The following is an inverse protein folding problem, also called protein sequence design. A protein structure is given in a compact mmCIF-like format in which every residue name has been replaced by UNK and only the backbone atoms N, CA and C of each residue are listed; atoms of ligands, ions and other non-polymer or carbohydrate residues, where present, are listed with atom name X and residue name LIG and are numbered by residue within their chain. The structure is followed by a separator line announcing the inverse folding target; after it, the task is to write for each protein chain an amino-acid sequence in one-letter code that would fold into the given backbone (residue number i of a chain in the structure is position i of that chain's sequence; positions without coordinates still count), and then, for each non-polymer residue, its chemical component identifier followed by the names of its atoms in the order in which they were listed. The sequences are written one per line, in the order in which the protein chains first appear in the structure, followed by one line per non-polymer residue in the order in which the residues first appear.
data_IF_796595207377
#
_entry.id   IF_796595207377
#
_cell.length_a   1.000
_cell.length_b   1.000
_cell.length_c   1.000
_cell.angle_alpha   90.00
_cell.angle_beta   90.00
_cell.angle_gamma   90.00
#
_symmetry.space_group_name_H-M   'P 1'
#
loop_
_entity.id
_entity.type
_entity.pdbx_description
1 polymer ?
#
# COMPACT_ATOMS: atom_id res chain seq x y z
N UNK A 1 43.02 16.79 47.78
CA UNK A 1 41.43 16.82 47.31
C UNK A 1 41.43 15.83 46.17
N UNK A 2 40.95 15.11 45.86
CA UNK A 2 40.97 14.15 45.08
C UNK A 2 39.55 14.61 44.33
N UNK A 3 39.70 14.99 43.15
CA UNK A 3 38.53 14.98 42.02
C UNK A 3 38.61 14.33 41.77
N UNK A 4 37.53 13.47 41.96
CA UNK A 4 36.88 12.22 41.35
C UNK A 4 36.14 12.96 40.00
N UNK A 5 36.70 12.76 38.63
CA UNK A 5 36.13 13.01 37.76
C UNK A 5 35.03 11.68 37.21
N UNK A 6 34.22 11.78 37.80
CA UNK A 6 32.89 10.98 37.49
C UNK A 6 32.46 11.13 35.52
N UNK A 7 33.47 10.87 34.93
CA UNK A 7 33.03 10.76 33.37
C UNK A 7 31.88 9.92 33.00
N UNK A 8 30.53 10.44 33.27
CA UNK A 8 29.05 9.56 32.68
C UNK A 8 29.44 9.39 31.44
N UNK A 9 30.04 8.36 30.74
CA UNK A 9 29.98 8.01 29.36
C UNK A 9 28.34 7.65 28.98
N UNK A 10 27.36 8.68 28.92
CA UNK A 10 26.32 8.48 28.63
C UNK A 10 26.35 7.89 27.01
N UNK A 11 26.25 6.26 27.00
CA UNK A 11 26.45 5.75 26.06
C UNK A 11 24.71 5.27 25.44
N UNK A 12 24.60 6.96 24.51
CA UNK A 12 23.46 6.88 23.80
C UNK A 12 23.45 5.90 22.67
N UNK A 13 22.59 4.86 22.99
CA UNK A 13 22.29 3.88 22.19
C UNK A 13 21.09 4.35 21.61
N UNK A 14 21.70 5.08 20.11
CA UNK A 14 20.86 5.02 19.12
C UNK A 14 20.03 3.80 18.45
N UNK A 15 19.29 3.97 19.28
CA UNK A 15 18.12 2.55 19.11
C UNK A 15 17.84 2.55 17.26
N UNK A 16 18.29 2.43 16.34
CA UNK A 16 17.82 2.38 15.08
C UNK A 16 16.91 2.22 14.92
N UNK A 17 15.40 2.59 14.98
CA UNK A 17 14.58 2.37 14.46
C UNK A 17 14.51 1.96 13.07
N UNK A 18 14.51 0.37 12.68
CA UNK A 18 14.24 0.43 11.24
C UNK A 18 12.86 0.46 10.97
N UNK A 19 12.14 1.67 10.69
CA UNK A 19 11.34 1.93 10.54
C UNK A 19 11.10 0.99 8.99
N UNK A 20 10.27 0.23 8.62
CA UNK A 20 9.88 -0.65 7.79
C UNK A 20 8.77 0.08 6.98
N UNK A 21 8.91 0.96 5.63
CA UNK A 21 8.56 1.68 4.97
C UNK A 21 7.22 0.84 4.24
N UNK A 22 6.17 1.37 4.70
CA UNK A 22 4.69 0.73 4.24
C UNK A 22 5.12 1.10 2.45
N UNK A 23 5.02 0.02 1.94
CA UNK A 23 4.50 0.13 0.25
C UNK A 23 3.08 -0.42 0.02
N UNK A 24 2.81 0.18 -0.88
CA UNK A 24 1.06 0.03 -1.64
C UNK A 24 0.98 0.38 -3.04
N UNK A 25 0.69 -0.35 -3.93
CA UNK A 25 0.49 -0.33 -5.13
C UNK A 25 -0.67 0.51 -5.61
N UNK A 26 -0.91 1.35 -6.47
CA UNK A 26 -2.34 1.86 -6.69
C UNK A 26 -2.17 1.67 -8.08
N UNK A 27 -2.60 1.01 -8.67
CA UNK A 27 -3.59 0.93 -10.27
C UNK A 27 -4.50 1.11 -10.29
N UNK A 28 -4.62 2.18 -11.61
CA UNK A 28 -5.78 2.79 -12.03
C UNK A 28 -5.83 1.76 -13.50
N UNK A 29 -7.39 1.58 -13.20
CA UNK A 29 -8.31 0.30 -13.79
C UNK A 29 -9.13 0.85 -14.81
N UNK A 30 -8.91 0.55 -16.16
CA UNK A 30 -9.81 0.89 -16.79
C UNK A 30 -11.21 0.35 -17.27
N UNK A 31 -12.10 0.56 -17.40
CA UNK A 31 -13.52 -0.06 -17.79
C UNK A 31 -14.04 -0.80 -16.35
N UNK A 32 -13.81 -0.42 -14.80
CA UNK A 32 -14.20 -1.38 -13.84
C UNK A 32 -15.00 -0.51 -12.93
N UNK A 33 -16.49 -0.77 -13.47
CA UNK A 33 -17.45 -0.44 -12.75
C UNK A 33 -18.45 -1.74 -12.03
N UNK A 34 -18.18 -2.97 -12.25
CA UNK A 34 -19.36 -4.23 -11.74
C UNK A 34 -18.51 -4.03 -10.46
N UNK A 35 -19.18 -4.59 -9.19
CA UNK A 35 -18.43 -4.36 -7.97
C UNK A 35 -18.48 -6.10 -7.76
N UNK A 36 -18.92 -6.99 -8.61
CA UNK A 36 -19.10 -8.35 -8.22
C UNK A 36 -17.35 -8.60 -9.16
N UNK A 37 -17.02 -8.14 -10.82
CA UNK A 37 -15.56 -8.01 -11.05
C UNK A 37 -14.55 -7.48 -9.56
N UNK A 38 -15.25 -6.20 -9.34
CA UNK A 38 -14.11 -5.93 -8.10
C UNK A 38 -13.56 -6.90 -7.28
N UNK A 39 -14.60 -7.73 -6.32
CA UNK A 39 -14.17 -8.16 -5.68
C UNK A 39 -13.33 -9.45 -6.02
N UNK A 40 -13.65 -10.58 -7.39
CA UNK A 40 -13.17 -11.04 -7.85
C UNK A 40 -11.44 -10.57 -7.76
N UNK A 41 -10.83 -9.27 -8.57
CA UNK A 41 -10.01 -8.66 -8.27
C UNK A 41 -9.59 -9.00 -6.89
N UNK A 42 -10.03 -8.36 -6.12
CA UNK A 42 -9.45 -7.98 -4.79
C UNK A 42 -9.50 -9.53 -3.86
N UNK A 43 -10.05 -10.71 -4.10
CA UNK A 43 -10.21 -11.98 -3.77
C UNK A 43 -8.60 -12.33 -4.25
N UNK A 44 -8.35 -12.11 -5.67
CA UNK A 44 -6.88 -12.76 -6.14
C UNK A 44 -6.02 -12.06 -5.16
N UNK A 45 -5.70 -10.48 -5.46
CA UNK A 45 -4.77 -9.75 -4.68
C UNK A 45 -4.85 -10.16 -3.15
N UNK A 46 -5.57 -10.21 -2.47
CA UNK A 46 -5.32 -11.18 -1.13
C UNK A 46 -4.83 -12.56 -0.94
N UNK A 47 -4.99 -13.50 -2.46
CA UNK A 47 -4.35 -14.16 -1.74
C UNK A 47 -2.96 -14.75 -2.12
N UNK A 48 -2.61 -13.23 -2.99
CA UNK A 48 -1.04 -13.07 -2.94
C UNK A 48 -0.28 -13.38 -1.37
N UNK A 49 1.00 -14.12 -1.07
CA UNK A 49 1.70 -13.88 -0.09
C UNK A 49 1.97 -12.73 0.20
N UNK A 50 2.40 -11.70 -0.36
CA UNK A 50 2.93 -11.20 -0.84
C UNK A 50 1.42 -9.83 -0.27
N UNK A 51 0.87 -9.49 -0.28
CA UNK A 51 -0.03 -8.35 0.39
C UNK A 51 -0.49 -9.09 1.71
N UNK A 52 -1.06 -7.77 2.16
CA UNK A 52 -1.29 -7.20 3.47
C UNK A 52 -2.35 -6.60 3.65
N UNK A 53 -2.92 -5.96 2.97
CA UNK A 53 -4.63 -5.70 2.56
C UNK A 53 -4.29 -5.01 0.80
N UNK A 54 -5.91 -4.82 0.43
CA UNK A 54 -6.57 -4.90 -0.81
C UNK A 54 -7.27 -3.79 -0.44
N UNK A 55 -7.78 -2.75 -1.60
CA UNK A 55 -8.95 -1.68 -0.98
C UNK A 55 -8.92 -1.57 -2.65
N UNK A 56 -10.31 -1.53 -3.08
CA UNK A 56 -10.89 -1.25 -4.23
C UNK A 56 -12.13 -0.36 -4.42
N UNK A 57 -11.14 1.05 -5.15
CA UNK A 57 -12.91 1.92 -5.53
C UNK A 57 -13.10 2.11 -6.90
N UNK A 58 -13.97 2.13 -6.82
CA UNK A 58 -14.77 1.68 -8.49
C UNK A 58 -15.73 2.94 -8.65
N UNK A 59 -15.76 4.29 -7.78
CA UNK A 59 -15.82 5.08 -8.68
C UNK A 59 -14.67 5.93 -8.93
N UNK A 60 -13.62 5.45 -8.77
CA UNK A 60 -12.18 6.23 -9.59
C UNK A 60 -11.25 5.26 -9.82
N UNK A 61 -12.14 3.84 -10.10
CA UNK A 61 -11.16 2.94 -10.58
C UNK A 61 -9.53 2.51 -10.12
N UNK A 62 -9.63 2.68 -8.99
CA UNK A 62 -8.65 2.35 -8.45
C UNK A 62 -8.03 1.05 -7.29
N UNK A 63 -7.39 0.36 -7.73
CA UNK A 63 -6.90 -1.23 -6.79
C UNK A 63 -5.48 -0.57 -5.99
N UNK A 64 -6.08 -0.99 -4.80
CA UNK A 64 -4.43 -0.67 -3.98
C UNK A 64 -4.21 -1.78 -3.67
N UNK A 65 -3.24 -2.21 -3.50
CA UNK A 65 -2.07 -3.13 -2.71
C UNK A 65 -1.44 -2.95 -1.91
N UNK A 66 -1.54 -2.89 -0.22
CA UNK A 66 -1.10 -2.83 0.55
C UNK A 66 -0.20 -4.22 0.75
N UNK A 67 1.49 -4.20 0.44
CA UNK A 67 2.11 -5.25 0.43
C UNK A 67 2.83 -5.56 1.82
N UNK A 68 2.83 -6.42 2.29
CA UNK A 68 3.77 -6.74 3.64
C UNK A 68 5.33 -6.58 3.80
N UNK A 69 5.56 -6.16 4.87
CA UNK A 69 7.68 -5.50 4.74
C UNK A 69 8.42 -6.40 4.45
N UNK A 70 9.13 -5.61 4.22
CA UNK A 70 10.19 -6.74 2.56
C UNK A 70 9.52 -7.26 1.96
N UNK A 71 8.50 -7.69 1.21
CA UNK A 71 8.05 -7.93 0.73
C UNK A 71 8.03 -7.21 -1.25
N UNK A 72 7.76 -7.65 -2.34
CA UNK A 72 7.56 -6.99 -3.09
C UNK A 72 6.67 -7.36 -4.12
N UNK A 73 5.67 -6.42 -5.04
CA UNK A 73 5.15 -7.34 -5.90
C UNK A 73 5.41 -6.61 -7.40
N UNK A 74 5.66 -7.42 -8.49
CA UNK A 74 6.04 -6.79 -9.78
C UNK A 74 4.54 -5.70 -10.50
N UNK A 75 5.11 -5.16 -10.89
CA UNK A 75 3.50 -4.29 -12.00
C UNK A 75 3.36 -5.34 -12.75
N UNK A 76 3.49 -5.80 -13.56
CA UNK A 76 3.38 -6.98 -14.67
C UNK A 76 2.57 -8.07 -14.01
N UNK A 77 3.12 -8.38 -12.42
CA UNK A 77 1.90 -9.50 -11.95
C UNK A 77 0.91 -8.72 -12.06
N UNK A 78 0.55 -7.57 -11.08
CA UNK A 78 -0.72 -6.86 -10.71
C UNK A 78 -1.74 -6.85 -12.39
N UNK A 79 -0.68 -5.86 -13.64
CA UNK A 79 -1.24 -5.96 -14.56
C UNK A 79 -2.08 -7.38 -15.10
N UNK A 80 -1.34 -8.23 -14.88
CA UNK A 80 -1.54 -9.67 -15.37
C UNK A 80 -3.25 -10.59 -14.65
N UNK A 81 -3.24 -10.13 -13.46
CA UNK A 81 -4.32 -10.53 -12.11
C UNK A 81 -5.48 -9.58 -13.33
N UNK A 82 -5.56 -8.11 -13.06
CA UNK A 82 -6.57 -7.34 -13.59
C UNK A 82 -6.70 -7.58 -14.83
N UNK A 83 -6.15 -8.03 -15.63
CA UNK A 83 -6.32 -8.59 -17.29
C UNK A 83 -7.18 -9.90 -17.55
N UNK A 84 -6.41 -10.80 -16.48
CA UNK A 84 -7.31 -12.13 -16.51
C UNK A 84 -8.65 -12.05 -16.06
N UNK A 85 -9.12 -10.86 -15.10
CA UNK A 85 -10.40 -10.52 -14.62
C UNK A 85 -11.47 -9.76 -15.60
N UNK A 86 -10.75 -9.35 -16.92
CA UNK A 86 -10.90 -8.34 -18.40
C UNK A 86 -10.71 -7.11 -18.60
N UNK A 87 -10.20 -6.74 -17.42
CA UNK A 87 -9.81 -4.93 -17.77
C UNK A 87 -8.17 -4.78 -17.69
N UNK A 88 -7.77 -3.69 -18.09
CA UNK A 88 -6.55 -3.16 -18.63
C UNK A 88 -6.31 -1.96 -17.30
N UNK A 89 -4.71 -2.03 -16.98
CA UNK A 89 -4.30 -1.09 -16.12
C UNK A 89 -3.75 0.23 -17.20
N UNK A 90 -4.63 1.13 -16.45
CA UNK A 90 -4.12 2.36 -17.26
C UNK A 90 -2.97 3.38 -16.47
N UNK A 91 -2.45 2.93 -15.06
CA UNK A 91 -1.07 3.30 -14.76
C UNK A 91 -1.16 2.85 -13.08
N UNK A 92 0.40 2.96 -13.16
CA UNK A 92 0.72 2.36 -11.75
C UNK A 92 1.70 2.99 -10.85
N UNK A 93 1.59 2.95 -9.69
CA UNK A 93 2.07 4.50 -8.77
C UNK A 93 2.35 3.19 -7.32
N UNK A 94 3.64 3.54 -7.07
CA UNK A 94 3.54 3.18 -5.86
C UNK A 94 3.71 4.23 -4.30
N UNK A 95 3.02 4.40 -3.39
CA UNK A 95 2.91 4.74 -2.31
C UNK A 95 3.74 4.21 -1.26
N UNK A 96 3.66 5.53 -0.33
CA UNK A 96 4.18 4.60 0.98
C UNK A 96 3.21 4.60 2.00
N UNK A 97 2.07 5.34 1.78
CA UNK A 97 0.87 5.46 3.03
C UNK A 97 0.18 3.78 2.53
N UNK A 98 -0.05 3.66 4.03
CA UNK A 98 -0.96 1.90 3.92
C UNK A 98 -2.64 2.34 3.38
N UNK A 99 -3.24 1.08 3.04
CA UNK A 99 -4.43 1.22 2.36
C UNK A 99 -5.04 2.06 3.23
N UNK A 100 -5.59 1.92 4.48
CA UNK A 100 -6.32 2.59 5.33
C UNK A 100 -6.38 3.93 4.92
N UNK A 101 -4.72 4.62 4.87
CA UNK A 101 -4.84 5.64 4.36
C UNK A 101 -5.63 6.67 3.11
N UNK A 102 -5.02 5.52 2.26
CA UNK A 102 -5.12 5.77 0.87
C UNK A 102 -7.05 6.07 0.58
N UNK A 103 -7.47 4.57 1.33
CA UNK A 103 -9.08 4.59 1.27
C UNK A 103 -9.53 5.91 2.20
N UNK A 104 -9.03 6.62 3.16
CA UNK A 104 -9.58 7.73 3.52
C UNK A 104 -9.87 8.83 2.58
N UNK A 105 -8.56 8.66 1.94
CA UNK A 105 -8.39 9.87 1.16
C UNK A 105 -9.11 9.79 0.00
N UNK A 106 -9.37 8.89 -0.63
CA UNK A 106 -10.21 8.35 -2.09
C UNK A 106 -11.57 8.74 -1.22
N UNK A 107 -11.70 7.99 -0.32
CA UNK A 107 -13.41 8.78 -0.66
C UNK A 107 -13.81 9.74 0.02
N UNK A 108 -12.46 11.03 1.38
CA UNK A 108 -13.04 12.04 1.38
C UNK A 108 -12.70 12.76 -0.16
N UNK A 109 -12.04 12.34 -1.21
CA UNK A 109 -12.38 13.16 -2.42
C UNK A 109 -13.55 12.64 -3.16
N UNK A 110 -14.09 11.65 -3.11
CA UNK A 110 -15.37 11.66 -3.28
C UNK A 110 -16.29 12.08 -2.69
N UNK A 111 -16.60 12.50 -1.39
CA UNK A 111 -16.89 13.92 -0.79
C UNK A 111 -17.50 14.69 -1.34
N UNK A 112 -16.32 15.10 -0.98
CA UNK A 112 -16.07 16.89 -1.83
C UNK A 112 -16.42 17.13 -3.29
N UNK A 113 -16.84 16.02 -3.90
CA UNK A 113 -17.68 16.25 -5.13
C UNK A 113 -19.33 16.41 -5.29
N UNK A 114 -19.37 17.25 -4.21
CA UNK A 114 -20.67 17.31 -4.53
C UNK A 114 -21.38 18.75 -5.58
#
# INVERSE_FOLDING_TARGET
MKKLLLTTVVLSTLLSQVAFATQTIKANVNGMVCAFCAQGIEKKMRALTQTQDVYVNLKQRIVAVELKEGQSLSDDKVKAIIKDAGYDVTSIEMSEHPVAHIKAELESKAGAKK
#
